data_IF_957717999850
#
_entry.id   IF_957717999850
#
_cell.length_a   1.000
_cell.length_b   1.000
_cell.length_c   1.000
_cell.angle_alpha   90.00
_cell.angle_beta   90.00
_cell.angle_gamma   90.00
#
_symmetry.space_group_name_H-M   'P 1'
#
loop_
_entity.id
_entity.type
_entity.pdbx_description
1 polymer ?
#
# COMPACT_ATOMS: atom_id res chain seq x y z
N UNK A 1 -8.83 -75.29 37.72
CA UNK A 1 -9.24 -73.88 37.65
C UNK A 1 -8.78 -73.11 36.60
N UNK A 2 -9.84 -72.51 35.69
CA UNK A 2 -9.02 -72.00 34.74
C UNK A 2 -9.56 -70.25 35.01
N UNK A 3 -8.04 -70.05 34.94
CA UNK A 3 -8.36 -67.96 35.03
C UNK A 3 -8.28 -67.19 33.20
N UNK A 4 -9.52 -67.27 32.96
CA UNK A 4 -10.12 -66.22 32.03
C UNK A 4 -9.39 -64.85 32.29
N UNK A 5 -8.19 -63.96 31.79
CA UNK A 5 -7.99 -62.86 31.55
C UNK A 5 -8.72 -62.57 30.86
N UNK A 6 -9.09 -61.25 31.01
CA UNK A 6 -10.18 -60.39 30.06
C UNK A 6 -9.40 -59.24 30.14
N UNK A 7 -9.08 -58.98 28.26
CA UNK A 7 -8.05 -57.87 28.21
C UNK A 7 -9.18 -56.78 27.55
N UNK A 8 -9.38 -55.48 28.32
CA UNK A 8 -9.77 -54.36 28.31
C UNK A 8 -8.99 -53.96 26.93
N UNK A 9 -9.98 -53.53 25.95
CA UNK A 9 -9.29 -52.58 24.81
C UNK A 9 -9.62 -50.88 25.26
N UNK A 10 -8.90 -49.84 26.00
CA UNK A 10 -9.29 -48.84 25.68
C UNK A 10 -9.11 -47.83 24.63
N UNK A 11 -10.25 -47.41 23.85
CA UNK A 11 -10.25 -46.67 23.03
C UNK A 11 -10.12 -45.18 22.96
N UNK A 12 -8.74 -45.23 23.05
CA UNK A 12 -8.75 -43.72 22.98
C UNK A 12 -9.19 -42.86 21.48
N UNK A 13 -10.09 -41.88 21.90
CA UNK A 13 -10.45 -41.06 20.85
C UNK A 13 -9.46 -40.27 20.81
N UNK A 14 -8.90 -39.53 20.36
CA UNK A 14 -8.46 -38.67 19.32
C UNK A 14 -9.33 -37.68 18.73
N UNK A 15 -9.62 -36.70 19.48
CA UNK A 15 -10.33 -35.27 19.61
C UNK A 15 -9.57 -34.34 18.36
N UNK A 16 -9.61 -34.60 17.33
CA UNK A 16 -9.23 -33.87 16.22
C UNK A 16 -10.06 -32.52 16.48
N UNK A 17 -9.32 -31.60 17.02
CA UNK A 17 -9.69 -30.17 17.13
C UNK A 17 -8.96 -29.59 16.14
N UNK A 18 -10.30 -29.11 14.87
CA UNK A 18 -9.87 -28.53 13.68
C UNK A 18 -9.83 -27.31 13.86
N UNK A 19 -9.01 -26.58 14.48
CA UNK A 19 -8.84 -24.71 14.72
C UNK A 19 -8.62 -24.79 13.03
N UNK A 20 -10.22 -23.67 13.16
CA UNK A 20 -10.42 -23.10 11.73
C UNK A 20 -9.87 -21.80 11.99
N UNK A 21 -8.58 -21.57 11.07
CA UNK A 21 -8.14 -20.26 11.07
C UNK A 21 -8.78 -19.32 10.71
N UNK A 22 -9.50 -18.63 11.71
CA UNK A 22 -10.22 -17.21 10.50
C UNK A 22 -9.65 -16.56 10.39
N UNK A 23 -10.09 -16.31 9.06
CA UNK A 23 -8.85 -15.42 8.34
C UNK A 23 -10.03 -13.92 8.89
N UNK A 24 -8.70 -13.36 8.95
CA UNK A 24 -7.98 -11.90 9.82
C UNK A 24 -8.68 -10.89 8.58
N UNK A 25 -9.91 -10.15 8.71
CA UNK A 25 -10.50 -9.17 8.14
C UNK A 25 -9.02 -8.00 7.60
N UNK A 26 -8.66 -7.81 6.18
CA UNK A 26 -7.47 -7.16 5.49
C UNK A 26 -8.21 -5.75 6.84
N UNK A 27 -6.95 -4.78 6.41
CA UNK A 27 -7.05 -3.00 7.07
C UNK A 27 -7.52 -2.35 5.74
N UNK A 28 -8.24 -1.55 5.78
CA UNK A 28 -8.55 -0.75 4.89
C UNK A 28 -7.80 0.40 4.71
N UNK A 29 -7.27 0.66 3.90
CA UNK A 29 -5.69 1.94 3.37
C UNK A 29 -6.59 2.72 2.64
N UNK A 30 -7.16 3.62 2.64
CA UNK A 30 -7.28 4.79 2.26
C UNK A 30 -6.31 5.62 1.42
N UNK A 31 -6.46 4.79 0.14
CA UNK A 31 -5.53 4.86 -1.39
C UNK A 31 -5.45 6.73 -1.64
N UNK A 32 -4.09 7.51 -1.74
CA UNK A 32 -4.11 8.83 -1.49
C UNK A 32 -5.41 9.99 -0.64
N UNK A 33 -5.14 8.99 0.28
CA UNK A 33 -6.12 9.55 1.28
C UNK A 33 -7.63 9.34 1.16
N UNK A 34 -8.32 8.52 0.26
CA UNK A 34 -9.67 8.40 -0.13
C UNK A 34 -9.90 8.60 -1.83
N UNK A 35 -8.93 8.87 -2.65
CA UNK A 35 -9.05 9.62 -3.53
C UNK A 35 -10.53 9.50 -4.37
N UNK A 36 -11.63 8.51 -4.25
CA UNK A 36 -12.81 8.41 -4.71
C UNK A 36 -14.12 9.13 -3.79
N UNK A 37 -13.63 9.33 -2.51
CA UNK A 37 -14.31 10.02 -1.63
C UNK A 37 -14.60 11.47 -1.38
N UNK A 38 -12.68 11.98 -1.81
CA UNK A 38 -12.67 13.91 -1.37
C UNK A 38 -11.59 13.52 -2.17
N UNK A 39 -11.01 15.00 -2.25
CA UNK A 39 -9.82 15.64 -3.38
C UNK A 39 -8.66 15.07 -2.67
N UNK A 40 -7.42 14.47 -3.58
CA UNK A 40 -6.80 13.08 -2.72
C UNK A 40 -5.88 13.95 -2.76
N UNK A 41 -4.83 12.97 -1.22
CA UNK A 41 -3.70 14.30 -1.11
C UNK A 41 -3.83 15.07 -0.35
N UNK A 42 -5.03 15.57 0.42
CA UNK A 42 -5.56 16.47 1.21
C UNK A 42 -5.77 16.83 2.35
N UNK A 43 -5.69 17.46 3.34
CA UNK A 43 -6.38 16.82 5.17
C UNK A 43 -7.83 16.77 4.88
N UNK A 44 -7.87 17.57 4.22
CA UNK A 44 -9.73 16.63 4.27
C UNK A 44 -10.25 15.47 3.97
N UNK A 45 -8.91 15.26 3.27
CA UNK A 45 -9.53 13.63 2.40
C UNK A 45 -9.10 12.84 3.68
N UNK A 46 -8.04 12.85 4.47
CA UNK A 46 -7.81 12.44 5.08
C UNK A 46 -8.33 12.42 6.34
N UNK A 47 -9.23 13.11 6.76
CA UNK A 47 -10.39 13.62 8.21
C UNK A 47 -11.32 12.44 7.60
N UNK A 48 -11.74 12.50 6.42
CA UNK A 48 -13.10 11.75 5.57
C UNK A 48 -12.55 10.38 5.82
N UNK A 49 -11.59 9.76 5.43
CA UNK A 49 -11.10 8.56 5.47
C UNK A 49 -11.02 7.85 6.83
N UNK A 50 -11.10 8.82 7.86
CA UNK A 50 -10.75 8.49 9.15
C UNK A 50 -11.59 8.05 9.71
N UNK A 51 -13.03 9.32 9.84
CA UNK A 51 -14.02 9.46 9.53
C UNK A 51 -15.02 8.66 9.62
N UNK A 52 -14.76 7.23 8.07
CA UNK A 52 -15.01 6.06 7.25
C UNK A 52 -14.31 5.10 8.13
N UNK A 53 -13.89 5.06 9.14
CA UNK A 53 -13.20 4.00 9.43
C UNK A 53 -12.54 3.52 8.94
N UNK A 54 -11.25 4.01 7.87
CA UNK A 54 -9.96 3.55 7.32
C UNK A 54 -8.64 3.16 8.73
N UNK A 55 -8.38 2.23 8.30
CA UNK A 55 -7.20 1.79 9.53
C UNK A 55 -6.15 2.20 9.36
N UNK A 56 -5.57 2.87 8.13
CA UNK A 56 -4.84 3.70 7.55
C UNK A 56 -4.83 4.23 6.61
N UNK A 57 -3.53 5.31 6.35
CA UNK A 57 -3.74 6.33 5.16
C UNK A 57 -2.67 6.16 4.35
N UNK A 58 -2.82 6.20 3.19
CA UNK A 58 -2.05 6.31 2.09
C UNK A 58 -1.71 7.40 1.30
N UNK A 59 -0.54 8.29 1.32
CA UNK A 59 -0.35 9.49 0.84
C UNK A 59 0.84 9.38 -0.02
N UNK A 60 0.84 10.24 -1.02
CA UNK A 60 1.98 10.25 -2.26
C UNK A 60 2.85 11.72 -1.81
N UNK A 61 4.32 11.40 -1.82
CA UNK A 61 4.98 13.11 -1.31
C UNK A 61 5.63 13.38 -2.52
N UNK A 62 6.11 14.33 -2.77
CA UNK A 62 6.92 15.05 -3.93
C UNK A 62 7.57 15.85 -3.00
N UNK A 63 8.67 16.47 -3.52
CA UNK A 63 9.66 17.65 -3.31
C UNK A 63 9.59 18.79 -3.45
N UNK A 64 9.19 19.88 -2.94
CA UNK A 64 8.70 21.54 -3.15
C UNK A 64 10.20 21.87 -3.51
N UNK A 65 10.17 23.20 -4.33
CA UNK A 65 11.28 23.80 -4.73
C UNK A 65 12.20 24.43 -4.00
N UNK A 66 11.70 24.30 -2.25
CA UNK A 66 12.63 24.66 -1.32
C UNK A 66 12.61 23.11 -0.27
N UNK A 67 12.57 22.54 -0.81
CA UNK A 67 12.99 21.31 -0.54
C UNK A 67 11.94 20.17 0.67
N UNK A 68 10.83 21.13 0.92
CA UNK A 68 10.00 20.41 2.04
C UNK A 68 9.36 19.57 1.47
N UNK A 69 9.05 18.17 1.93
CA UNK A 69 8.39 17.09 1.38
C UNK A 69 6.58 17.71 1.46
N UNK A 70 5.86 17.67 0.59
CA UNK A 70 4.41 18.23 0.19
C UNK A 70 3.55 16.70 0.01
N UNK A 71 2.63 16.61 0.42
CA UNK A 71 1.38 16.06 0.00
C UNK A 71 1.03 16.02 -1.58
N UNK A 72 1.52 15.16 -2.66
CA UNK A 72 1.18 15.65 -4.21
C UNK A 72 1.50 14.74 -4.88
N UNK A 73 0.67 13.73 -5.89
CA UNK A 73 1.04 12.19 -6.90
C UNK A 73 0.85 13.13 -8.45
N UNK A 74 0.20 13.29 -9.06
CA UNK A 74 0.68 13.71 -10.86
C UNK A 74 2.17 14.27 -10.84
N UNK A 75 2.92 14.48 -11.52
CA UNK A 75 3.75 15.28 -12.41
C UNK A 75 4.15 16.93 -12.77
N UNK A 76 2.32 17.19 -12.68
CA UNK A 76 1.86 17.92 -12.98
C UNK A 76 0.73 18.52 -11.76
N UNK A 77 0.84 19.97 -11.83
CA UNK A 77 -0.15 20.39 -11.07
C UNK A 77 -1.60 20.94 -11.57
N UNK A 78 -1.54 20.54 -12.95
CA UNK A 78 -2.27 21.09 -13.91
C UNK A 78 -3.65 19.56 -13.79
N UNK A 79 -3.06 18.80 -13.30
CA UNK A 79 -3.55 17.25 -13.14
C UNK A 79 -4.97 17.42 -12.51
N UNK A 80 -4.53 18.26 -10.95
CA UNK A 80 -5.64 18.44 -10.12
C UNK A 80 -6.24 19.83 -9.49
N UNK A 81 -5.20 20.57 -9.84
CA UNK A 81 -5.13 22.23 -9.17
C UNK A 81 -5.70 23.03 -10.39
N UNK A 82 -5.99 24.42 -9.79
CA UNK A 82 -6.09 25.29 -10.63
C UNK A 82 -4.61 26.06 -11.29
N UNK A 83 -3.57 25.41 -10.96
CA UNK A 83 -2.19 25.71 -11.61
C UNK A 83 -1.32 24.50 -12.49
N UNK A 84 -0.35 25.18 -12.97
CA UNK A 84 0.45 23.70 -14.20
C UNK A 84 1.61 23.79 -14.03
N UNK A 85 2.33 22.98 -14.06
CA UNK A 85 4.06 22.51 -13.83
C UNK A 85 4.36 22.12 -12.70
N UNK A 86 5.12 21.25 -12.92
CA UNK A 86 5.70 20.68 -11.63
C UNK A 86 5.84 21.27 -10.28
N UNK A 87 5.50 20.53 -8.88
CA UNK A 87 5.59 20.68 -8.11
C UNK A 87 7.54 21.47 -7.09
N UNK A 88 7.97 20.53 -7.70
CA UNK A 88 9.62 21.34 -7.57
C UNK A 88 9.55 22.82 -7.79
N UNK A 89 8.74 23.14 -9.07
CA UNK A 89 9.30 24.80 -9.39
C UNK A 89 8.15 25.46 -8.37
N UNK A 90 7.21 25.39 -7.14
CA UNK A 90 7.02 26.18 -6.30
C UNK A 90 7.34 25.89 -4.99
N UNK A 91 7.85 27.02 -4.39
CA UNK A 91 7.75 26.77 -2.46
C UNK A 91 6.70 26.09 -2.21
N UNK A 92 6.67 25.30 -1.01
CA UNK A 92 5.70 24.49 -0.13
C UNK A 92 4.36 25.75 0.42
N UNK A 93 5.00 26.71 0.64
CA UNK A 93 4.07 28.23 1.14
C UNK A 93 3.09 28.32 -0.18
N UNK A 94 3.59 28.31 -1.41
CA UNK A 94 2.94 28.68 -2.37
C UNK A 94 1.79 27.54 -3.03
N UNK A 95 2.18 26.35 -3.05
CA UNK A 95 1.66 24.86 -3.26
C UNK A 95 0.68 24.99 -2.21
N UNK A 96 0.72 25.52 -0.83
CA UNK A 96 -0.33 25.66 0.44
C UNK A 96 -1.73 26.52 0.58
N UNK A 97 -1.67 27.48 -1.26
CA UNK A 97 -2.58 28.01 -1.53
C UNK A 97 -2.85 27.87 -2.71
N UNK A 98 -2.38 26.58 -3.60
CA UNK A 98 -2.82 26.03 -5.03
C UNK A 98 -4.34 25.17 -4.15
N UNK A 99 -5.53 25.37 -5.25
CA UNK A 99 -6.97 24.66 -5.37
C UNK A 99 -6.76 23.50 -5.51
N UNK A 100 -6.23 22.23 -4.59
CA UNK A 100 -5.97 21.19 -4.58
C UNK A 100 -7.65 20.48 -4.97
N UNK A 101 -8.63 20.70 -4.61
CA UNK A 101 -9.89 20.62 -4.95
C UNK A 101 -10.68 20.88 -6.04
N UNK A 102 -10.06 21.76 -6.89
CA UNK A 102 -10.13 22.15 -8.10
C UNK A 102 -10.70 21.38 -9.46
N UNK A 103 -10.18 19.68 -9.74
CA UNK A 103 -10.84 18.69 -10.64
C UNK A 103 -11.12 18.12 -10.06
N UNK A 104 -11.46 17.79 -8.38
CA UNK A 104 -12.45 16.55 -8.24
C UNK A 104 -13.97 16.43 -8.52
N UNK A 105 -14.22 15.76 -8.84
CA UNK A 105 -15.51 15.15 -9.49
C UNK A 105 -15.46 15.62 -11.22
N UNK A 106 -16.14 14.89 -12.20
CA UNK A 106 -16.33 15.09 -13.12
C UNK A 106 -17.76 15.53 -13.50
N UNK A 107 -18.52 15.41 -12.43
CA UNK A 107 -19.18 16.62 -12.45
C UNK A 107 -19.42 17.84 -12.38
N UNK A 108 -20.74 18.29 -13.36
CA UNK A 108 -20.83 20.12 -12.85
C UNK A 108 -20.67 20.58 -11.87
N UNK A 109 -20.85 20.60 -10.69
CA UNK A 109 -20.93 21.31 -9.44
C UNK A 109 -19.65 21.56 -8.88
N UNK A 110 -18.60 19.98 -9.51
CA UNK A 110 -17.27 20.34 -8.77
C UNK A 110 -17.07 21.69 -7.39
N UNK A 111 -17.56 20.43 -6.06
CA UNK A 111 -18.54 20.77 -5.11
C UNK A 111 -17.24 21.73 -4.01
N UNK A 112 -15.62 21.05 -4.06
CA UNK A 112 -14.40 21.36 -3.72
C UNK A 112 -13.68 22.58 -3.97
N UNK A 113 -14.09 22.89 -5.36
CA UNK A 113 -13.61 24.25 -5.51
C UNK A 113 -13.64 25.19 -5.19
N UNK A 114 -12.59 26.16 -4.68
CA UNK A 114 -12.34 27.09 -3.80
C UNK A 114 -13.20 26.82 -2.29
N UNK A 115 -12.63 25.59 -1.71
CA UNK A 115 -13.23 25.47 -0.39
C UNK A 115 -11.74 25.58 0.63
N UNK A 116 -10.95 25.95 0.04
CA UNK A 116 -9.63 26.58 0.91
C UNK A 116 -8.74 25.09 0.86
N UNK A 117 -8.78 24.01 0.13
CA UNK A 117 -8.06 22.83 0.47
C UNK A 117 -6.98 23.03 -0.72
N UNK A 118 -5.61 23.68 -0.15
CA UNK A 118 -4.32 23.47 -0.41
C UNK A 118 -3.78 22.09 -0.50
N UNK A 119 -2.46 22.31 -1.23
CA UNK A 119 -1.31 21.02 -1.09
C UNK A 119 -0.64 21.10 0.04
N UNK A 120 -0.88 20.07 1.59
CA UNK A 120 -0.72 20.30 2.64
C UNK A 120 1.01 19.89 2.85
N UNK A 121 2.61 20.04 3.73
CA UNK A 121 3.19 19.39 3.61
C UNK A 121 3.27 18.10 4.88
N UNK A 122 4.36 17.32 4.48
CA UNK A 122 3.97 16.01 5.21
C UNK A 122 4.69 16.43 6.86
N UNK A 123 5.06 17.11 6.95
CA UNK A 123 5.30 17.60 8.55
C UNK A 123 3.88 18.08 9.07
N UNK A 124 3.07 18.86 8.15
CA UNK A 124 1.53 19.28 9.21
C UNK A 124 0.54 18.21 8.83
N UNK A 125 0.87 17.03 8.39
CA UNK A 125 0.36 16.20 8.01
C UNK A 125 0.36 15.16 9.36
N UNK A 126 1.83 14.87 9.55
CA UNK A 126 2.01 13.70 10.60
C UNK A 126 1.53 14.49 12.30
N UNK A 127 1.92 15.71 12.27
CA UNK A 127 1.60 16.54 13.36
C UNK A 127 0.23 16.67 13.59
N UNK A 128 -0.80 17.03 13.03
CA UNK A 128 -2.08 16.77 12.94
C UNK A 128 -2.67 15.79 13.12
N UNK A 129 -2.32 14.28 12.63
CA UNK A 129 -2.33 13.26 12.85
C UNK A 129 -1.49 12.23 13.43
N UNK A 130 -1.53 12.22 14.61
CA UNK A 130 -0.35 11.49 15.59
C UNK A 130 -0.30 10.32 15.98
N UNK A 131 -1.50 10.05 16.08
CA UNK A 131 -1.70 8.59 16.03
C UNK A 131 -2.36 7.78 15.02
N UNK A 132 -2.30 8.48 13.73
CA UNK A 132 -2.70 7.63 12.13
C UNK A 132 -1.19 6.97 11.85
N UNK A 133 -1.54 5.35 10.89
CA UNK A 133 -0.70 5.27 10.19
C UNK A 133 -0.50 5.55 8.89
N UNK A 134 0.89 5.79 8.55
CA UNK A 134 0.92 6.20 7.27
C UNK A 134 1.74 5.09 6.30
N UNK A 135 1.00 4.91 4.97
CA UNK A 135 1.66 4.89 4.51
C UNK A 135 2.32 5.98 3.17
N UNK A 136 3.49 5.68 2.73
CA UNK A 136 4.29 7.30 1.99
C UNK A 136 4.69 6.65 1.04
N UNK A 137 4.11 7.14 -0.69
CA UNK A 137 4.63 6.40 -1.82
C UNK A 137 5.68 7.68 -2.38
N UNK A 138 6.40 7.52 -2.25
CA UNK A 138 7.65 8.59 -3.24
C UNK A 138 7.46 8.28 -4.65
N UNK A 139 7.06 9.85 -4.93
CA UNK A 139 6.84 10.18 -6.92
C UNK A 139 7.33 11.71 -6.89
N UNK A 140 8.17 11.65 -6.48
CA UNK A 140 9.32 13.16 -6.54
C UNK A 140 9.93 12.66 -8.64
N UNK A 141 9.47 13.16 -9.50
CA UNK A 141 10.30 12.86 -10.85
C UNK A 141 11.41 13.17 -10.94
N UNK A 142 11.67 14.53 -10.09
CA UNK A 142 13.18 15.27 -10.51
C UNK A 142 13.71 15.67 -9.51
N UNK A 143 13.52 14.96 -8.11
CA UNK A 143 14.18 15.38 -7.15
C UNK A 143 15.68 14.07 -6.92
N UNK A 144 16.53 14.07 -6.55
CA UNK A 144 17.89 13.43 -5.83
C UNK A 144 17.08 12.80 -4.77
N UNK A 145 16.98 11.57 -4.85
CA UNK A 145 16.75 10.15 -4.16
C UNK A 145 17.42 10.64 -2.69
N UNK A 146 18.75 10.76 -2.39
CA UNK A 146 19.49 11.00 -1.13
C UNK A 146 18.99 12.80 -0.28
N UNK A 147 18.44 13.54 -1.40
CA UNK A 147 18.60 14.68 -0.44
C UNK A 147 16.73 14.31 -0.50
N UNK A 148 15.82 13.89 -0.95
CA UNK A 148 14.34 13.45 -0.37
C UNK A 148 14.49 12.82 0.90
N UNK A 149 15.16 11.42 0.90
CA UNK A 149 15.81 10.81 2.25
C UNK A 149 16.05 11.66 3.24
N UNK A 150 16.92 12.54 2.92
CA UNK A 150 17.48 13.25 3.88
C UNK A 150 16.45 14.56 4.62
N UNK A 151 15.13 14.98 3.63
CA UNK A 151 14.22 15.85 4.04
C UNK A 151 13.34 15.09 4.59
N UNK A 152 13.04 13.63 4.30
CA UNK A 152 12.03 12.92 4.91
C UNK A 152 12.57 12.04 6.60
N UNK A 153 14.17 12.37 6.79
CA UNK A 153 14.28 11.36 7.94
C UNK A 153 14.25 12.59 8.74
N UNK A 154 14.58 14.10 8.33
CA UNK A 154 13.99 15.09 9.33
C UNK A 154 12.90 15.48 10.06
N UNK A 155 11.80 15.20 8.65
CA UNK A 155 10.27 15.34 9.20
C UNK A 155 10.27 13.95 10.20
N UNK A 156 10.79 12.91 9.81
CA UNK A 156 10.21 12.07 10.46
C UNK A 156 10.54 11.55 12.00
N UNK A 157 12.04 12.11 12.40
CA UNK A 157 12.18 12.53 13.77
C UNK A 157 11.89 13.89 14.57
N UNK A 158 11.56 14.72 13.52
CA UNK A 158 10.93 15.84 14.69
C UNK A 158 9.57 15.64 14.72
N UNK A 159 8.64 14.94 13.87
CA UNK A 159 7.21 13.95 14.38
C UNK A 159 7.40 13.03 14.90
N UNK A 160 8.65 12.29 15.18
CA UNK A 160 8.04 10.81 15.66
C UNK A 160 7.45 9.94 15.47
N UNK A 161 7.70 9.87 14.05
CA UNK A 161 6.95 8.99 13.39
C UNK A 161 7.50 7.79 12.62
N UNK A 162 8.97 7.45 12.88
CA UNK A 162 9.40 6.03 12.28
C UNK A 162 8.43 4.93 12.53
N UNK A 163 8.06 4.86 13.58
CA UNK A 163 7.01 3.37 13.97
C UNK A 163 5.61 3.77 13.40
N UNK A 164 5.44 4.96 12.95
CA UNK A 164 3.98 4.75 12.23
C UNK A 164 3.29 5.32 10.72
N UNK A 165 5.14 4.70 10.17
CA UNK A 165 4.95 4.77 9.08
C UNK A 165 5.95 4.37 8.31
N UNK A 166 5.34 3.66 7.00
CA UNK A 166 5.99 3.15 5.31
C UNK A 166 6.30 3.15 4.58
N UNK A 167 7.20 2.80 3.98
CA UNK A 167 7.54 4.18 2.73
C UNK A 167 7.54 3.13 1.63
N UNK A 168 7.09 3.22 0.31
CA UNK A 168 6.91 2.83 -0.99
C UNK A 168 7.54 3.54 -2.21
N UNK A 169 7.74 3.13 -3.17
CA UNK A 169 8.49 3.91 -4.37
C UNK A 169 7.95 2.69 -5.34
N UNK A 170 7.67 2.87 -6.58
CA UNK A 170 7.46 2.53 -7.76
C UNK A 170 9.24 2.52 -8.72
N UNK A 171 10.22 3.60 -7.90
CA UNK A 171 11.63 3.22 -8.52
C UNK A 171 12.31 3.03 -6.65
N UNK A 172 12.91 1.80 -7.62
CA UNK A 172 14.09 1.07 -6.38
C UNK A 172 14.70 2.22 -5.76
N UNK A 173 15.56 3.52 -6.53
CA UNK A 173 16.55 4.29 -6.21
C UNK A 173 16.15 5.32 -5.23
N UNK A 174 15.08 5.57 -4.92
CA UNK A 174 14.09 5.85 -3.83
C UNK A 174 14.01 4.95 -2.52
N UNK A 175 13.99 4.17 -2.48
CA UNK A 175 13.74 3.12 -1.50
C UNK A 175 15.26 3.06 -1.16
N UNK A 176 16.24 2.58 -1.76
CA UNK A 176 17.67 2.39 -1.56
C UNK A 176 18.35 3.60 -0.78
N UNK A 177 18.04 4.53 -1.31
CA UNK A 177 18.66 6.05 -0.63
C UNK A 177 17.92 5.93 0.65
N UNK A 178 16.87 5.32 1.36
CA UNK A 178 16.25 5.87 2.72
C UNK A 178 17.26 5.00 3.75
N UNK A 179 17.37 5.84 5.34
CA UNK A 179 18.13 5.34 5.78
C UNK A 179 17.64 3.70 6.67
N UNK A 180 18.43 3.18 7.11
CA UNK A 180 17.96 2.13 7.27
C UNK A 180 16.68 1.94 8.58
N UNK A 181 17.00 2.76 9.42
CA UNK A 181 15.78 3.34 10.19
C UNK A 181 14.19 3.41 9.91
N UNK A 182 14.27 3.91 8.84
CA UNK A 182 12.90 3.85 7.63
C UNK A 182 12.46 2.93 7.07
N UNK A 183 11.48 2.22 7.36
CA UNK A 183 10.70 1.41 7.61
C UNK A 183 10.09 1.19 5.73
N UNK A 184 10.18 0.16 4.89
CA UNK A 184 9.76 0.20 3.92
C UNK A 184 9.36 -1.11 3.16
N UNK A 185 8.40 -0.85 2.10
CA UNK A 185 7.86 -2.22 1.22
C UNK A 185 9.75 -2.60 0.35
N UNK A 186 9.46 -3.80 0.12
CA UNK A 186 10.00 -4.37 -0.96
C UNK A 186 10.12 -3.83 -2.37
N UNK A 187 10.69 -3.41 -3.23
CA UNK A 187 10.78 -2.78 -4.24
C UNK A 187 9.42 -3.70 -5.40
N UNK A 188 8.95 -2.74 -5.80
CA UNK A 188 7.88 -3.74 -6.84
C UNK A 188 7.86 -4.46 -7.72
N UNK A 189 9.37 -4.09 -8.51
CA UNK A 189 10.16 -5.33 -9.22
C UNK A 189 10.30 -6.61 -8.56
N UNK A 190 10.79 -6.44 -7.69
CA UNK A 190 11.20 -7.49 -7.02
C UNK A 190 9.91 -8.24 -6.39
N UNK A 191 8.89 -7.75 -5.58
CA UNK A 191 8.19 -8.05 -5.75
C UNK A 191 7.07 -9.16 -6.75
N UNK A 192 6.99 -8.21 -7.95
CA UNK A 192 6.59 -8.94 -8.97
C UNK A 192 7.15 -10.19 -9.86
N UNK A 193 8.25 -9.71 -9.59
CA UNK A 193 9.43 -10.80 -9.74
C UNK A 193 9.28 -12.24 -9.10
N UNK A 194 9.31 -11.75 -7.81
CA UNK A 194 9.05 -13.08 -7.00
C UNK A 194 7.99 -14.01 -7.27
N UNK A 195 6.47 -13.02 -7.16
CA UNK A 195 5.54 -13.58 -7.69
C UNK A 195 4.96 -14.11 -8.45
N UNK A 196 5.57 -13.80 -9.53
CA UNK A 196 5.92 -14.20 -11.22
C UNK A 196 6.57 -15.95 -10.89
N UNK A 197 7.43 -15.83 -10.37
CA UNK A 197 8.32 -16.84 -10.27
C UNK A 197 7.91 -17.90 -9.91
N UNK A 198 6.61 -17.80 -8.45
CA UNK A 198 5.97 -18.58 -7.81
C UNK A 198 4.43 -19.03 -8.47
N UNK A 199 4.06 -17.69 -9.08
CA UNK A 199 2.67 -18.47 -9.84
C UNK A 199 3.02 -18.71 -11.01
N UNK A 200 4.02 -18.84 -11.90
CA UNK A 200 4.08 -19.64 -13.49
C UNK A 200 4.93 -20.28 -13.26
N UNK A 201 5.92 -20.57 -12.34
CA UNK A 201 7.29 -21.58 -12.04
C UNK A 201 6.88 -22.45 -11.08
N UNK A 202 5.84 -22.31 -10.42
CA UNK A 202 5.77 -22.66 -9.13
C UNK A 202 7.74 -22.59 -8.13
N UNK A 203 7.87 -21.55 -8.11
CA UNK A 203 9.47 -21.69 -7.78
C UNK A 203 9.38 -20.90 -6.48
N UNK A 204 9.62 -21.04 -4.95
CA UNK A 204 9.57 -19.96 -4.04
C UNK A 204 10.81 -19.50 -3.73
N UNK A 205 11.24 -18.77 -4.28
CA UNK A 205 12.82 -18.12 -4.01
C UNK A 205 12.37 -17.07 -3.40
N UNK A 206 12.17 -16.67 -2.23
CA UNK A 206 11.61 -15.66 -1.38
C UNK A 206 13.47 -15.76 -0.95
N UNK A 207 14.16 -14.57 -1.04
CA UNK A 207 15.30 -14.39 0.13
C UNK A 207 14.71 -14.27 1.91
N UNK A 208 15.55 -15.18 2.67
CA UNK A 208 15.31 -15.55 4.26
C UNK A 208 15.17 -14.28 4.43
N UNK A 209 14.90 -13.60 5.61
CA UNK A 209 14.87 -12.15 6.09
C UNK A 209 15.16 -12.76 7.67
N UNK A 210 16.59 -11.87 8.03
CA UNK A 210 17.82 -12.33 8.79
C UNK A 210 17.03 -11.23 9.75
N UNK A 211 15.96 -10.14 9.99
CA UNK A 211 15.68 -9.17 10.98
C UNK A 211 14.82 -8.42 11.28
N UNK A 212 13.90 -8.21 9.93
CA UNK A 212 13.15 -7.28 10.16
C UNK A 212 11.69 -7.98 9.43
N UNK A 213 10.02 -8.11 9.49
CA UNK A 213 9.25 -8.02 8.53
C UNK A 213 9.49 -7.40 7.33
N UNK A 214 9.31 -8.22 6.21
CA UNK A 214 8.77 -7.77 5.08
C UNK A 214 7.63 -7.22 4.77
N UNK A 215 7.57 -6.41 4.03
CA UNK A 215 6.25 -5.77 3.62
C UNK A 215 6.83 -5.46 2.09
N UNK A 216 5.56 -6.38 1.18
CA UNK A 216 5.16 -6.51 0.16
C UNK A 216 3.70 -5.89 -0.67
N UNK A 217 3.74 -5.19 -1.46
CA UNK A 217 2.63 -4.34 -2.14
C UNK A 217 2.44 -4.23 -3.66
N UNK A 218 1.88 -5.09 -3.96
CA UNK A 218 1.22 -5.21 -5.63
C UNK A 218 -0.81 -5.54 -6.00
N UNK A 219 -0.42 -4.83 -7.02
CA UNK A 219 -1.96 -5.58 -7.45
C UNK A 219 -2.45 -6.89 -7.25
N UNK A 220 -3.70 -7.15 -6.81
CA UNK A 220 -4.31 -8.46 -6.37
C UNK A 220 -4.02 -9.10 -8.02
N UNK A 221 -4.67 -8.53 -9.11
CA UNK A 221 -4.20 -8.78 -10.29
C UNK A 221 -3.83 -7.88 -11.03
N UNK A 222 -2.91 -8.24 -12.18
CA UNK A 222 -2.83 -6.93 -13.20
C UNK A 222 -2.26 -8.20 -14.53
N UNK A 223 -2.60 -7.70 -15.46
CA UNK A 223 -2.62 -8.02 -16.83
C UNK A 223 -0.93 -7.75 -17.05
N UNK A 224 -0.47 -8.83 -17.71
CA UNK A 224 1.42 -8.62 -17.86
C UNK A 224 1.26 -9.67 -19.46
N UNK A 225 2.42 -9.12 -20.11
CA UNK A 225 2.92 -9.30 -21.32
C UNK A 225 4.32 -10.31 -20.72
N UNK A 226 4.31 -11.56 -21.12
CA UNK A 226 5.39 -11.99 -21.04
C UNK A 226 6.26 -12.26 -22.43
N UNK A 227 7.28 -12.12 -22.68
CA UNK A 227 7.98 -11.93 -23.75
C UNK A 227 8.89 -13.21 -23.58
N UNK A 228 9.16 -14.13 -24.85
CA UNK A 228 10.09 -14.77 -25.10
C UNK A 228 11.01 -14.50 -26.11
N UNK A 229 12.21 -14.50 -25.40
CA UNK A 229 13.34 -13.80 -26.44
C UNK A 229 14.11 -15.13 -27.28
N UNK A 230 14.50 -14.89 -28.58
CA UNK A 230 14.45 -15.99 -29.22
C UNK A 230 16.05 -15.57 -29.95
N UNK A 231 16.67 -16.37 -31.08
CA UNK A 231 17.95 -15.68 -31.73
C UNK A 231 17.00 -14.81 -32.78
N UNK A 232 16.18 -15.55 -33.56
CA UNK A 232 15.30 -14.83 -34.27
C UNK A 232 14.17 -13.79 -34.32
N UNK A 233 13.76 -13.50 -33.24
CA UNK A 233 12.62 -12.94 -32.72
C UNK A 233 11.96 -12.86 -31.70
N UNK A 234 11.21 -12.67 -31.18
CA UNK A 234 10.58 -12.81 -29.77
C UNK A 234 8.77 -13.01 -29.79
N UNK A 235 8.23 -14.37 -28.92
CA UNK A 235 7.04 -14.40 -28.95
C UNK A 235 6.49 -13.10 -27.47
N UNK A 236 5.32 -13.09 -28.16
CA UNK A 236 4.90 -12.89 -26.61
C UNK A 236 3.47 -13.09 -26.32
N UNK A 237 2.95 -13.43 -25.41
CA UNK A 237 1.82 -14.17 -25.01
C UNK A 237 1.17 -12.70 -23.73
N UNK A 238 -0.08 -12.51 -23.48
CA UNK A 238 -0.85 -11.99 -22.53
C UNK A 238 -1.30 -13.05 -21.56
N UNK A 239 -0.78 -12.58 -20.44
CA UNK A 239 -0.90 -13.20 -19.32
C UNK A 239 -1.45 -12.66 -17.57
N UNK A 240 -2.37 -13.44 -17.22
CA UNK A 240 -2.75 -12.17 -15.74
C UNK A 240 -1.47 -12.51 -14.64
N UNK A 241 -1.18 -12.46 -13.83
CA UNK A 241 -0.22 -12.39 -12.93
C UNK A 241 -1.37 -11.86 -11.61
N UNK A 242 -1.24 -12.53 -10.47
CA UNK A 242 -2.45 -13.34 -9.60
C UNK A 242 -1.85 -13.73 -8.30
N UNK A 243 -2.28 -12.64 -7.48
CA UNK A 243 -1.93 -13.47 -5.92
C UNK A 243 -2.95 -14.79 -5.74
N UNK A 244 -2.36 -15.62 -5.61
CA UNK A 244 -2.95 -16.92 -5.15
C UNK A 244 -2.56 -17.46 -3.82
N UNK A 245 -3.00 -18.83 -3.14
CA UNK A 245 -2.41 -19.16 -1.90
C UNK A 245 -1.45 -19.69 -1.82
N UNK A 246 -0.73 -20.44 -2.92
CA UNK A 246 0.68 -20.41 -3.28
C UNK A 246 2.03 -19.39 -2.81
N UNK A 247 1.32 -18.68 -3.82
CA UNK A 247 2.04 -16.85 -3.21
C UNK A 247 2.18 -16.39 -1.97
N UNK A 248 1.06 -16.36 -0.96
CA UNK A 248 0.34 -16.43 -0.17
C UNK A 248 1.59 -17.00 1.06
N UNK A 249 1.20 -18.44 0.69
CA UNK A 249 1.65 -19.34 1.57
C UNK A 249 3.84 -19.30 1.36
N UNK A 250 4.07 -18.75 0.02
CA UNK A 250 5.38 -18.92 0.34
C UNK A 250 5.55 -17.68 0.73
N UNK A 251 5.38 -16.21 0.51
CA UNK A 251 5.47 -15.20 0.87
C UNK A 251 6.21 -15.27 2.35
N UNK A 252 4.83 -15.84 3.08
CA UNK A 252 4.76 -15.84 4.67
C UNK A 252 5.82 -16.64 5.30
N UNK A 253 5.98 -18.12 4.79
CA UNK A 253 6.63 -19.42 5.08
C UNK A 253 8.27 -19.05 5.39
N UNK A 254 8.94 -17.80 4.76
CA UNK A 254 10.30 -17.44 5.11
C UNK A 254 10.55 -16.03 6.02
N UNK A 255 9.11 -14.78 5.66
CA UNK A 255 9.67 -13.66 6.59
C UNK A 255 8.97 -12.96 7.10
N UNK A 256 7.67 -14.00 7.65
CA UNK A 256 6.92 -12.98 8.44
C UNK A 256 6.13 -11.88 7.41
N UNK A 257 6.08 -12.06 6.58
CA UNK A 257 5.23 -10.99 5.19
C UNK A 257 4.34 -10.24 5.85
N UNK A 258 4.37 -9.07 5.77
CA UNK A 258 2.87 -8.20 5.31
C UNK A 258 2.53 -7.91 4.14
N UNK A 259 1.55 -8.25 3.74
CA UNK A 259 1.00 -8.19 2.59
C UNK A 259 -0.38 -7.49 2.19
N UNK A 260 -0.02 -6.17 0.92
CA UNK A 260 -1.19 -5.13 0.78
C UNK A 260 -1.08 -5.41 -0.33
N UNK A 261 -2.38 -5.79 -0.62
CA UNK A 261 -2.89 -5.96 -2.13
C UNK A 261 -3.69 -5.04 -2.56
N UNK A 262 -3.22 -4.29 -3.85
CA UNK A 262 -3.89 -3.05 -4.52
C UNK A 262 -4.72 -3.82 -5.81
N UNK A 263 -5.41 -2.52 -6.14
CA UNK A 263 -6.77 -2.65 -7.34
C UNK A 263 -8.19 -3.49 -6.93
N UNK A 264 -8.46 -3.26 -5.41
CA UNK A 264 -9.42 -3.59 -5.14
C UNK A 264 -10.42 -2.75 -5.33
N UNK A 265 -11.56 -2.93 -6.06
CA UNK A 265 -12.63 -2.01 -6.89
C UNK A 265 -13.95 -2.72 -6.07
N UNK A 266 -14.56 -3.60 -5.47
CA UNK A 266 -15.63 -4.02 -5.57
C UNK A 266 -15.45 -4.92 -4.20
N UNK A 267 -17.13 -5.26 -3.62
CA UNK A 267 -17.09 -6.52 -2.37
C UNK A 267 -16.16 -7.34 -2.73
N UNK A 268 -16.60 -7.74 -4.31
CA UNK A 268 -15.98 -9.28 -4.61
C UNK A 268 -14.04 -9.70 -4.25
N UNK A 269 -13.35 -8.33 -4.78
CA UNK A 269 -12.27 -8.21 -4.67
C UNK A 269 -11.93 -8.18 -3.46
N UNK A 270 -12.59 -7.07 -2.17
CA UNK A 270 -12.57 -7.70 -0.91
C UNK A 270 -12.65 -9.03 0.14
N UNK A 271 -13.33 -9.48 -0.84
CA UNK A 271 -13.89 -10.92 0.03
C UNK A 271 -12.72 -12.05 -0.71
N UNK A 272 -12.42 -11.86 -1.45
CA UNK A 272 -11.20 -12.61 -2.58
C UNK A 272 -10.14 -12.24 -1.27
N UNK A 273 -9.39 -11.07 -0.81
CA UNK A 273 -8.35 -10.63 0.00
C UNK A 273 -8.42 -11.13 0.91
N UNK A 274 -9.60 -11.08 1.69
CA UNK A 274 -9.96 -11.46 3.30
C UNK A 274 -9.78 -13.19 2.91
N UNK A 275 -10.11 -14.04 2.26
CA UNK A 275 -10.14 -15.34 2.03
C UNK A 275 -8.41 -15.64 1.84
N UNK A 276 -7.35 -15.02 0.80
CA UNK A 276 -5.86 -14.78 0.52
C UNK A 276 -5.26 -14.49 2.10
N UNK A 277 -5.98 -14.00 2.70
CA UNK A 277 -5.60 -13.90 4.00
C UNK A 277 -4.57 -12.58 4.19
N UNK A 278 -5.03 -11.43 3.13
CA UNK A 278 -3.96 -10.34 3.39
C UNK A 278 -3.63 -9.50 4.04
N UNK A 279 -2.96 -8.97 4.97
CA UNK A 279 -2.70 -8.01 5.90
C UNK A 279 -3.41 -6.67 6.00
N UNK A 280 -3.84 -5.98 4.34
CA UNK A 280 -4.30 -4.82 3.95
C UNK A 280 -4.47 -4.68 2.47
N UNK A 281 -5.68 -3.70 2.49
CA UNK A 281 -6.16 -3.26 0.92
C UNK A 281 -6.23 -2.18 0.63
N UNK A 282 -5.36 -1.71 -0.31
CA UNK A 282 -5.36 -0.62 -0.78
C UNK A 282 -6.88 0.02 -1.81
N UNK A 283 -8.02 0.96 -1.07
CA UNK A 283 -9.10 1.27 -1.71
C UNK A 283 -9.10 3.04 -2.11
N UNK A 284 -9.67 2.64 -2.99
CA UNK A 284 -9.96 4.26 -3.44
C UNK A 284 -11.03 5.28 -2.73
N UNK A 285 -12.36 4.42 -2.03
CA UNK A 285 -13.00 4.62 -1.22
C UNK A 285 -13.55 3.98 0.44
N UNK A 286 -12.76 4.38 1.17
CA UNK A 286 -13.21 3.74 2.95
C UNK A 286 -14.51 3.81 2.54
N UNK A 287 -15.24 5.20 2.65
CA UNK A 287 -16.69 5.19 3.05
C UNK A 287 -17.65 3.94 2.06
N UNK A 288 -17.19 3.28 1.28
CA UNK A 288 -17.53 1.96 0.38
C UNK A 288 -17.10 0.95 1.50
N UNK A 289 -15.71 1.04 1.60
CA UNK A 289 -15.33 -0.97 1.97
C UNK A 289 -15.59 -0.32 3.59
N UNK A 290 -15.77 0.17 4.26
CA UNK A 290 -16.07 0.71 5.79
C UNK A 290 -17.44 -0.15 5.95
N UNK A 291 -18.29 -0.69 5.09
CA UNK A 291 -19.86 -1.28 5.06
C UNK A 291 -19.41 -2.68 4.73
N UNK A 292 -18.19 -3.21 3.80
CA UNK A 292 -17.78 -5.00 3.93
C UNK A 292 -17.25 -5.28 5.20
N UNK A 293 -16.67 -4.09 6.17
CA UNK A 293 -16.52 -4.77 7.22
C UNK A 293 -17.09 -5.62 8.10
N UNK A 294 -18.22 -5.31 8.26
CA UNK A 294 -19.36 -5.31 9.03
C UNK A 294 -20.46 -7.01 8.72
N UNK A 295 -20.17 -7.57 7.40
CA UNK A 295 -20.71 -8.38 6.72
C UNK A 295 -19.49 -9.37 6.70
#
# INVERSE_FOLDING_TARGET
MEKTMRHGITATILLCCSVSAFATTPQIIAHRAGTGDAPENTEYAISKSLENKADAIWITVQLSKDGIPVLYRPSDLNSLTNKSGPVSAYKAKQLAKFDAGYKFSSDSDHPFRNKGLGIPTLEQVLKKYPDTFFYIDLKSPDADPAQQAKELEKVLAKQKAFTRTRFYSTDEAYLNALPKEIQRFESRDKTRTMLANITMAHQCDIPANTDTARWYGLEMRRNVEVVEKYTLGEARSKSVLTWDNEAMKCFRAKSGANITLFGIKTEEDFKQAKELGADGVLVDSPKLFSTFKTN
#
